data_IF_257180461461
#
_entry.id   IF_257180461461
#
_cell.length_a   1.000
_cell.length_b   1.000
_cell.length_c   1.000
_cell.angle_alpha   90.00
_cell.angle_beta   90.00
_cell.angle_gamma   90.00
#
_symmetry.space_group_name_H-M   'P 1'
#
loop_
_entity.id
_entity.type
_entity.pdbx_description
1 polymer ?
#
# COMPACT_ATOMS: atom_id res chain seq x y z
N UNK A 1 0.21 -0.32 18.41
CA UNK A 1 1.21 -0.12 17.59
C UNK A 1 0.55 -0.03 16.13
N UNK A 2 -0.83 -0.71 15.91
CA UNK A 2 -1.56 -0.98 14.06
C UNK A 2 -1.92 0.72 13.93
N UNK A 3 -2.26 1.70 15.36
CA UNK A 3 -2.39 3.24 14.88
C UNK A 3 -1.77 3.97 14.03
N UNK A 4 -0.77 3.57 14.66
CA UNK A 4 0.78 4.45 13.65
C UNK A 4 0.99 3.70 12.89
N UNK A 5 1.05 2.30 12.18
CA UNK A 5 1.36 1.76 11.49
C UNK A 5 0.45 2.55 10.03
N UNK A 6 -0.97 2.22 10.65
CA UNK A 6 -1.82 2.71 9.54
C UNK A 6 -1.41 4.08 9.09
N UNK A 7 -1.14 5.06 10.10
CA UNK A 7 -0.98 6.64 9.70
C UNK A 7 0.60 6.54 8.85
N UNK A 8 1.53 6.04 9.06
CA UNK A 8 2.73 5.53 8.60
C UNK A 8 2.23 5.89 7.24
N UNK A 9 1.67 4.30 6.64
CA UNK A 9 1.24 3.57 5.48
C UNK A 9 0.13 4.87 4.57
N UNK A 10 -0.29 6.18 5.25
CA UNK A 10 -1.09 6.84 4.89
C UNK A 10 0.17 7.98 4.13
N UNK A 11 0.84 8.50 4.92
CA UNK A 11 2.04 8.94 3.72
C UNK A 11 2.51 9.12 2.65
N UNK A 12 2.62 7.07 2.63
CA UNK A 12 2.95 6.80 1.30
C UNK A 12 2.01 7.03 0.77
N UNK A 13 0.67 6.56 0.71
CA UNK A 13 -0.53 6.80 -0.40
C UNK A 13 -0.65 8.54 -0.51
N UNK A 14 -0.15 9.63 0.19
CA UNK A 14 -0.03 10.87 -0.16
C UNK A 14 1.00 10.81 -1.03
N UNK A 15 1.88 10.37 -1.36
CA UNK A 15 2.87 10.36 -2.44
C UNK A 15 2.25 9.81 -3.76
N UNK A 16 2.03 8.84 -3.04
CA UNK A 16 1.54 8.21 -4.29
C UNK A 16 0.58 8.75 -5.55
N UNK A 17 -0.58 9.41 -4.60
CA UNK A 17 -2.01 10.05 -5.30
C UNK A 17 -1.12 11.68 -5.40
N UNK A 18 0.40 12.11 -4.98
CA UNK A 18 0.50 13.46 -5.40
C UNK A 18 1.61 13.65 -6.83
N UNK A 19 1.92 12.43 -6.79
CA UNK A 19 3.22 11.76 -7.73
C UNK A 19 2.22 12.04 -9.09
N UNK A 20 1.38 11.94 -9.85
CA UNK A 20 0.64 11.68 -10.69
C UNK A 20 0.06 13.08 -11.03
N UNK A 21 -0.08 13.88 -10.53
CA UNK A 21 -0.49 15.45 -10.21
C UNK A 21 0.92 16.39 -10.70
N UNK A 22 1.28 15.79 -10.02
CA UNK A 22 2.26 16.95 -9.68
C UNK A 22 3.55 16.70 -11.16
N UNK A 23 3.37 15.18 -11.46
CA UNK A 23 3.89 14.91 -13.27
C UNK A 23 3.13 15.60 -14.27
N UNK A 24 1.39 15.90 -13.94
CA UNK A 24 0.34 16.56 -14.89
C UNK A 24 0.79 18.01 -14.24
N UNK A 25 1.15 18.64 -13.53
CA UNK A 25 1.44 20.24 -13.95
C UNK A 25 2.67 20.55 -14.25
N UNK A 26 4.06 19.74 -14.53
CA UNK A 26 5.01 19.81 -14.90
C UNK A 26 4.64 19.51 -16.86
N UNK A 27 3.90 18.54 -17.11
CA UNK A 27 3.65 18.09 -18.34
C UNK A 27 2.87 19.31 -18.68
N UNK A 28 1.99 20.11 -17.94
CA UNK A 28 0.77 21.39 -18.77
C UNK A 28 1.58 22.40 -19.15
N UNK A 29 2.99 22.96 -18.04
CA UNK A 29 3.66 23.85 -18.24
C UNK A 29 4.96 23.70 -18.56
N UNK A 30 5.59 22.52 -19.27
CA UNK A 30 7.44 22.51 -19.23
C UNK A 30 7.13 21.19 -20.20
N UNK A 31 7.83 20.66 -19.84
CA UNK A 31 8.47 19.07 -20.39
C UNK A 31 8.53 17.58 -19.12
N UNK A 32 8.40 17.00 -19.17
CA UNK A 32 8.69 15.58 -18.69
C UNK A 32 9.75 15.46 -17.88
N UNK A 33 11.11 15.85 -18.56
CA UNK A 33 12.00 16.06 -17.84
C UNK A 33 11.92 16.78 -16.55
N UNK A 34 11.36 17.88 -16.58
CA UNK A 34 10.81 19.45 -15.11
C UNK A 34 10.31 18.17 -14.13
N UNK A 35 9.06 17.69 -14.26
CA UNK A 35 8.36 16.65 -13.48
C UNK A 35 9.49 15.74 -12.79
N UNK A 36 10.55 15.28 -13.72
CA UNK A 36 11.52 14.25 -13.07
C UNK A 36 12.82 15.40 -11.97
N UNK A 37 12.88 16.34 -12.79
CA UNK A 37 14.20 17.20 -11.90
C UNK A 37 13.30 17.25 -10.29
N UNK A 38 12.12 18.07 -10.38
CA UNK A 38 11.29 18.40 -9.07
C UNK A 38 11.24 17.14 -8.25
N UNK A 39 11.07 15.78 -8.45
CA UNK A 39 10.80 14.79 -8.05
C UNK A 39 12.44 14.32 -7.21
N UNK A 40 13.41 14.59 -8.25
CA UNK A 40 14.80 14.30 -7.57
C UNK A 40 15.08 15.34 -6.66
N UNK A 41 15.01 16.38 -6.59
CA UNK A 41 15.19 17.23 -5.40
C UNK A 41 14.47 16.83 -4.50
N UNK A 42 13.42 16.52 -4.11
CA UNK A 42 12.54 16.33 -3.44
C UNK A 42 13.42 14.72 -2.36
N UNK A 43 13.75 13.88 -3.35
CA UNK A 43 14.47 13.02 -3.39
C UNK A 43 15.90 12.73 -2.77
N UNK A 44 16.97 14.26 -2.80
CA UNK A 44 17.70 14.86 -2.09
C UNK A 44 17.60 15.02 -1.16
N UNK A 45 16.99 15.48 -0.71
CA UNK A 45 16.13 16.63 0.42
C UNK A 45 15.67 15.29 1.80
N UNK A 46 15.15 14.33 1.28
CA UNK A 46 14.78 13.19 1.93
C UNK A 46 15.91 12.93 2.81
N UNK A 47 17.11 11.85 2.03
CA UNK A 47 18.32 11.44 3.07
C UNK A 47 19.22 12.63 3.45
N UNK A 48 19.10 13.70 2.89
CA UNK A 48 19.43 14.86 4.01
C UNK A 48 18.71 15.31 5.51
N UNK A 49 18.01 14.87 5.25
CA UNK A 49 16.88 15.06 6.77
C UNK A 49 17.41 14.05 7.40
N UNK A 50 17.30 12.63 6.70
CA UNK A 50 17.15 11.63 7.46
C UNK A 50 18.87 11.73 8.31
N UNK A 51 19.87 12.05 7.38
CA UNK A 51 21.32 12.23 8.01
C UNK A 51 21.33 13.48 9.20
N UNK A 52 20.51 14.31 9.16
CA UNK A 52 20.67 15.38 10.25
C UNK A 52 19.76 14.80 11.74
N UNK A 53 18.97 13.94 11.37
CA UNK A 53 17.98 13.12 12.34
C UNK A 53 18.73 12.29 12.93
N UNK A 54 20.18 11.39 12.77
CA UNK A 54 20.56 10.44 12.89
C UNK A 54 20.88 10.56 14.54
N UNK A 55 20.96 11.80 15.08
CA UNK A 55 21.77 11.35 16.24
C UNK A 55 20.07 11.60 17.30
N UNK A 56 19.10 11.51 16.77
CA UNK A 56 18.00 11.45 17.46
C UNK A 56 17.77 9.95 17.56
N UNK A 57 18.31 9.25 16.70
CA UNK A 57 17.61 7.60 16.60
C UNK A 57 18.94 6.65 18.11
N UNK A 58 18.56 7.11 19.07
CA UNK A 58 19.05 6.67 19.53
C UNK A 58 18.22 5.29 19.99
N UNK A 59 18.81 4.29 19.63
CA UNK A 59 18.37 2.95 20.15
C UNK A 59 18.68 2.91 21.47
N UNK A 60 17.40 2.66 22.55
CA UNK A 60 17.48 2.83 23.94
C UNK A 60 17.75 1.50 24.56
N UNK A 61 19.42 1.66 24.88
CA UNK A 61 20.69 0.18 25.23
C UNK A 61 20.12 -0.63 26.70
N UNK A 62 19.19 -0.12 27.49
CA UNK A 62 18.13 -1.13 28.49
C UNK A 62 16.90 -1.05 27.55
N UNK A 63 16.44 -1.26 26.38
CA UNK A 63 14.93 -2.31 26.07
C UNK A 63 15.45 -3.53 25.61
N UNK A 64 16.38 -4.27 26.07
CA UNK A 64 16.73 -5.29 25.67
C UNK A 64 17.52 -6.44 26.60
N UNK A 65 17.41 -6.00 28.19
CA UNK A 65 18.27 -6.94 28.69
C UNK A 65 17.19 -7.79 29.24
N UNK A 66 15.76 -8.43 28.89
CA UNK A 66 15.34 -9.58 29.51
C UNK A 66 15.10 -10.63 28.40
N UNK A 67 15.11 -11.05 27.02
CA UNK A 67 14.83 -12.04 26.49
C UNK A 67 15.98 -11.89 25.40
N UNK A 68 16.94 -13.11 25.48
CA UNK A 68 17.84 -13.12 24.36
C UNK A 68 17.41 -13.58 23.32
N UNK A 69 16.68 -12.52 22.59
CA UNK A 69 16.26 -12.88 21.37
C UNK A 69 16.82 -13.35 20.14
N UNK A 70 17.17 -14.48 19.75
CA UNK A 70 17.77 -15.01 18.64
C UNK A 70 16.87 -15.24 17.72
N UNK A 71 17.30 -14.61 16.80
CA UNK A 71 16.30 -14.35 15.58
C UNK A 71 16.77 -15.95 14.64
N UNK A 72 15.68 -16.32 14.72
CA UNK A 72 15.83 -18.18 14.10
C UNK A 72 15.80 -17.81 12.03
N UNK A 73 17.14 -17.67 11.96
CA UNK A 73 17.04 -17.65 10.52
C UNK A 73 16.93 -18.98 9.58
N UNK A 74 15.31 -18.62 9.27
CA UNK A 74 14.68 -19.72 8.53
C UNK A 74 15.05 -19.53 7.04
N UNK A 75 15.91 -20.94 6.23
CA UNK A 75 15.31 -20.93 4.57
C UNK A 75 13.89 -20.49 4.25
N UNK A 76 13.88 -19.65 3.00
CA UNK A 76 12.43 -19.49 2.54
C UNK A 76 11.90 -20.87 2.01
N UNK A 77 12.61 -22.05 1.84
CA UNK A 77 11.78 -23.55 1.81
C UNK A 77 11.53 -23.93 2.73
N UNK A 78 11.74 -23.62 4.39
CA UNK A 78 11.66 -23.99 5.49
C UNK A 78 10.61 -22.92 5.93
N UNK A 79 10.46 -21.55 5.90
CA UNK A 79 9.39 -20.77 6.29
C UNK A 79 7.90 -20.93 5.24
N UNK A 80 8.32 -21.65 3.76
CA UNK A 80 6.74 -21.87 3.25
C UNK A 80 6.13 -23.78 3.62
N UNK A 81 6.76 -24.33 4.66
CA UNK A 81 6.59 -25.66 4.90
C UNK A 81 5.69 -25.44 6.18
N UNK A 82 5.91 -24.25 6.76
CA UNK A 82 5.19 -23.87 7.69
C UNK A 82 3.44 -23.77 7.94
N UNK A 83 3.12 -23.95 8.31
CA UNK A 83 0.94 -24.64 7.95
C UNK A 83 0.97 -22.91 8.08
N UNK A 84 -0.42 -22.60 7.45
CA UNK A 84 -0.47 -21.07 7.12
C UNK A 84 0.37 -19.79 6.32
N UNK A 85 1.69 -20.30 6.18
CA UNK A 85 2.27 -19.36 5.85
C UNK A 85 2.27 -19.08 4.19
N UNK A 86 1.87 -20.18 3.16
CA UNK A 86 1.66 -20.57 2.01
C UNK A 86 0.11 -19.45 1.73
N UNK A 87 -0.95 -19.80 2.46
CA UNK A 87 -2.30 -18.95 2.55
C UNK A 87 -1.94 -17.89 2.73
N UNK A 88 -1.09 -16.81 3.67
CA UNK A 88 -1.07 -15.52 3.96
C UNK A 88 -0.19 -15.24 2.15
N UNK A 89 1.24 -15.92 1.79
CA UNK A 89 1.49 -15.79 0.90
C UNK A 89 0.74 -15.17 -0.29
N UNK A 90 -0.01 -16.01 -0.26
CA UNK A 90 -0.92 -16.31 -1.68
C UNK A 90 -1.91 -14.86 -1.17
N UNK A 91 -2.49 -14.83 -0.27
CA UNK A 91 -3.52 -13.71 0.31
C UNK A 91 -2.80 -12.51 -0.60
N UNK A 92 -1.56 -11.94 0.58
CA UNK A 92 -0.87 -10.95 -0.11
C UNK A 92 -0.38 -11.07 -1.42
N UNK A 93 0.12 -11.66 -2.42
CA UNK A 93 0.05 -11.80 -3.90
C UNK A 93 -0.86 -11.44 -4.36
N UNK A 94 -2.22 -11.82 -4.07
CA UNK A 94 -3.67 -11.82 -4.71
C UNK A 94 -3.71 -10.16 -4.33
N UNK A 95 -3.72 -9.73 -3.04
CA UNK A 95 -4.33 -8.30 -2.68
C UNK A 95 -2.79 -7.34 -3.66
N UNK A 96 -1.79 -7.63 -3.51
CA UNK A 96 -0.75 -6.75 -4.43
C UNK A 96 -0.99 -6.51 -5.91
N UNK A 97 -1.20 -7.70 -6.53
CA UNK A 97 -2.51 -8.17 -7.87
C UNK A 97 -2.91 -7.27 -8.13
N UNK A 98 -3.98 -7.04 -7.25
CA UNK A 98 -4.84 -6.15 -7.57
C UNK A 98 -4.47 -4.84 -7.24
N UNK A 99 -4.24 -4.36 -6.57
CA UNK A 99 -3.68 -2.92 -6.36
C UNK A 99 -2.68 -2.41 -7.10
N UNK A 100 -1.33 -3.48 -7.98
CA UNK A 100 -0.59 -2.94 -8.54
C UNK A 100 -1.49 -3.34 -10.31
N UNK A 101 -2.25 -3.53 -10.71
CA UNK A 101 -3.57 -3.66 -11.82
C UNK A 101 -4.08 -2.39 -11.50
N UNK A 102 -4.95 -1.88 -9.98
CA UNK A 102 -5.92 -0.68 -10.20
C UNK A 102 -4.89 0.72 -10.88
N UNK A 103 -3.41 0.40 -10.03
CA UNK A 103 -2.25 1.53 -9.54
C UNK A 103 -1.87 1.38 -11.41
N UNK A 104 -1.37 0.44 -12.03
CA UNK A 104 -0.54 0.87 -13.65
C UNK A 104 -1.71 1.21 -14.42
N UNK A 105 -2.80 0.24 -14.39
CA UNK A 105 -3.54 0.04 -15.73
C UNK A 105 -4.63 1.32 -15.50
N UNK A 106 -4.96 1.81 -14.20
CA UNK A 106 -6.45 2.24 -14.53
C UNK A 106 -6.59 3.36 -15.52
N UNK A 107 -5.61 4.06 -15.19
CA UNK A 107 -5.39 5.48 -16.47
C UNK A 107 -5.61 4.44 -17.97
N UNK A 108 -5.02 3.37 -18.63
CA UNK A 108 -5.07 3.03 -19.87
C UNK A 108 -6.49 2.28 -20.10
N UNK A 109 -7.54 2.13 -18.71
CA UNK A 109 -8.05 1.01 -19.33
C UNK A 109 -9.38 2.45 -19.19
N UNK A 110 -9.16 4.08 -18.42
CA UNK A 110 -10.60 4.96 -18.59
C UNK A 110 -10.23 5.44 -20.12
N UNK A 111 -8.85 5.49 -20.39
CA UNK A 111 -8.50 5.76 -21.81
C UNK A 111 -8.94 5.03 -22.87
N UNK A 112 -8.21 3.94 -23.17
CA UNK A 112 -8.76 2.87 -24.24
C UNK A 112 -9.97 2.26 -24.20
N UNK A 113 -10.59 1.95 -23.33
CA UNK A 113 -11.84 1.09 -23.10
C UNK A 113 -13.16 2.26 -22.58
N UNK A 114 -13.17 3.63 -21.78
CA UNK A 114 -14.14 4.12 -21.47
C UNK A 114 -13.62 5.19 -22.47
N UNK A 115 -12.60 5.69 -23.34
CA UNK A 115 -12.71 6.68 -24.43
C UNK A 115 -12.57 8.49 -23.88
N UNK A 116 -11.89 7.93 -22.19
CA UNK A 116 -11.88 9.49 -21.76
C UNK A 116 -10.26 9.57 -22.29
N UNK A 117 -10.25 11.23 -22.27
CA UNK A 117 -9.15 11.89 -22.20
C UNK A 117 -7.81 12.19 -21.37
N UNK A 118 -6.65 11.56 -22.19
CA UNK A 118 -5.13 10.72 -21.05
C UNK A 118 -5.68 11.84 -19.76
N UNK A 119 -5.78 13.40 -19.34
CA UNK A 119 -5.71 13.98 -18.15
C UNK A 119 -6.63 13.61 -17.74
N UNK A 120 -8.14 13.68 -17.78
CA UNK A 120 -9.17 13.00 -16.96
C UNK A 120 -9.21 11.40 -16.70
N UNK A 121 -8.27 10.58 -18.01
CA UNK A 121 -8.01 8.97 -17.35
C UNK A 121 -6.61 9.36 -16.18
N UNK A 122 -5.84 10.23 -16.22
CA UNK A 122 -4.75 10.11 -15.39
C UNK A 122 -5.44 10.68 -13.37
N UNK A 123 -6.33 11.46 -13.97
CA UNK A 123 -6.99 12.33 -12.87
C UNK A 123 -7.86 10.67 -11.94
N UNK A 124 -8.21 10.27 -12.84
CA UNK A 124 -9.05 9.32 -12.74
C UNK A 124 -8.14 8.23 -11.70
N UNK A 125 -7.08 7.90 -11.78
CA UNK A 125 -6.28 6.62 -11.26
C UNK A 125 -6.00 7.34 -10.03
N UNK A 126 -5.51 8.87 -9.97
CA UNK A 126 -5.25 9.02 -8.65
C UNK A 126 -6.38 9.40 -7.71
N UNK A 127 -7.21 8.92 -8.16
CA UNK A 127 -8.54 8.53 -7.15
C UNK A 127 -8.98 7.18 -6.51
N UNK A 128 -7.78 6.39 -6.80
CA UNK A 128 -7.81 5.03 -6.48
C UNK A 128 -6.54 5.26 -5.02
N UNK A 129 -5.35 5.88 -5.52
CA UNK A 129 -4.79 6.76 -4.32
C UNK A 129 -5.20 6.99 -3.56
N UNK A 130 -6.21 8.00 -3.76
CA UNK A 130 -6.62 9.24 -2.81
C UNK A 130 -7.59 8.05 -2.27
N UNK A 131 -7.98 6.80 -2.14
CA UNK A 131 -9.14 6.32 -1.79
C UNK A 131 -8.34 5.39 -0.42
N UNK A 132 -7.41 5.47 -1.24
CA UNK A 132 -6.09 3.98 -0.16
C UNK A 132 -5.92 5.45 0.58
N UNK A 133 -4.96 6.39 0.79
CA UNK A 133 -5.08 7.08 1.54
C UNK A 133 -5.78 7.38 2.88
N UNK A 134 -6.98 7.80 2.27
CA UNK A 134 -8.00 8.01 3.12
C UNK A 134 -8.50 6.98 3.96
N UNK A 135 -9.00 5.47 3.11
CA UNK A 135 -9.06 4.89 3.82
C UNK A 135 -7.49 4.49 4.91
N UNK A 136 -6.62 4.26 5.08
CA UNK A 136 -5.32 4.06 5.91
C UNK A 136 -5.84 5.03 6.51
N UNK A 137 -5.87 6.19 6.59
CA UNK A 137 -6.12 7.18 7.56
C UNK A 137 -7.58 6.69 8.71
N UNK A 138 -9.01 5.98 8.12
CA UNK A 138 -10.04 6.01 8.78
C UNK A 138 -9.69 4.81 9.53
N UNK A 139 -8.84 3.94 8.67
CA UNK A 139 -8.35 2.74 9.29
C UNK A 139 -7.98 2.54 10.70
N UNK A 140 -7.09 3.71 11.12
CA UNK A 140 -6.35 3.77 12.32
C UNK A 140 -7.47 4.24 13.24
N UNK A 141 -8.35 4.57 13.03
CA UNK A 141 -9.58 4.46 14.22
C UNK A 141 -10.40 3.16 14.12
N UNK A 142 -10.60 2.66 13.00
CA UNK A 142 -11.06 1.82 12.99
C UNK A 142 -11.20 -0.13 14.03
N UNK A 143 -9.88 0.14 13.40
CA UNK A 143 -8.32 -0.95 14.43
C UNK A 143 -8.73 -0.60 16.01
N UNK A 144 -9.39 0.53 16.62
CA UNK A 144 -9.96 0.42 17.96
C UNK A 144 -11.19 -0.83 17.95
N UNK A 145 -12.00 -0.57 16.71
CA UNK A 145 -13.35 -1.50 17.61
C UNK A 145 -13.74 -2.93 16.73
N UNK A 146 -12.50 -3.15 15.64
CA UNK A 146 -12.55 -4.15 14.68
C UNK A 146 -11.47 -4.89 14.92
N UNK A 147 -11.27 -5.93 14.93
CA UNK A 147 -10.07 -6.94 14.63
C UNK A 147 -9.54 -7.17 13.58
N UNK A 148 -8.15 -7.36 13.34
CA UNK A 148 -7.62 -7.77 11.86
C UNK A 148 -8.49 -8.28 10.86
N UNK A 149 -8.59 -9.49 11.26
CA UNK A 149 -9.91 -10.00 10.17
C UNK A 149 -10.93 -9.57 9.84
N UNK A 150 -11.76 -9.06 10.60
CA UNK A 150 -12.74 -8.21 10.40
C UNK A 150 -12.36 -7.10 9.36
N UNK A 151 -11.29 -6.59 10.00
CA UNK A 151 -11.07 -5.16 8.73
C UNK A 151 -10.13 -5.90 7.12
N UNK A 152 -9.76 -6.78 7.19
CA UNK A 152 -9.81 -7.60 5.90
C UNK A 152 -10.41 -8.15 5.20
N UNK A 153 -11.73 -8.80 5.97
CA UNK A 153 -12.66 -8.98 5.46
C UNK A 153 -13.89 -7.67 4.55
N UNK A 154 -13.67 -6.58 5.50
CA UNK A 154 -13.88 -5.92 5.51
C UNK A 154 -13.45 -4.43 3.98
N UNK A 155 -12.40 -4.55 4.21
CA UNK A 155 -11.74 -4.24 3.06
C UNK A 155 -11.69 -5.26 1.80
N UNK A 156 -11.69 -6.21 1.54
CA UNK A 156 -11.87 -7.48 0.18
C UNK A 156 -13.37 -6.88 -0.17
N UNK A 157 -14.47 -6.83 0.61
CA UNK A 157 -15.97 -6.86 0.45
C UNK A 157 -16.21 -5.45 -0.51
N UNK A 158 -15.27 -3.99 0.31
CA UNK A 158 -15.48 -2.94 -0.55
C UNK A 158 -14.74 -2.81 -1.38
N UNK A 159 -13.61 -3.59 -1.71
CA UNK A 159 -12.93 -3.57 -2.80
C UNK A 159 -13.56 -4.36 -3.90
N UNK A 160 -14.17 -5.05 -3.77
CA UNK A 160 -14.94 -6.26 -4.86
C UNK A 160 -15.94 -5.28 -5.23
N UNK A 161 -16.59 -4.82 -4.26
CA UNK A 161 -18.13 -3.03 -5.05
C UNK A 161 -17.16 -2.27 -5.55
N UNK A 162 -15.85 -2.11 -4.93
CA UNK A 162 -15.35 -0.92 -6.50
C UNK A 162 -15.06 -1.83 -7.68
N UNK A 163 -14.51 -2.66 -7.55
CA UNK A 163 -14.37 -3.52 -8.96
C UNK A 163 -15.58 -3.25 -9.76
N UNK A 164 -16.84 -3.77 -8.99
CA UNK A 164 -17.81 -3.69 -9.66
C UNK A 164 -18.60 -2.63 -10.17
N UNK A 165 -18.45 -1.49 -9.83
CA UNK A 165 -18.32 -0.33 -10.17
C UNK A 165 -17.64 0.30 -11.45
N UNK A 166 -16.42 -0.28 -11.04
CA UNK A 166 -15.56 0.09 -12.38
C UNK A 166 -15.99 -0.95 -13.67
N UNK A 167 -16.40 -2.13 -13.43
CA UNK A 167 -16.92 -2.86 -14.54
C UNK A 167 -18.59 -2.24 -15.25
N UNK A 168 -18.94 -1.66 -14.67
CA UNK A 168 -20.29 -1.50 -14.89
C UNK A 168 -20.44 -0.57 -16.06
N UNK A 169 -21.56 -1.10 -17.15
CA UNK A 169 -21.32 -0.21 -18.09
C UNK A 169 -21.93 0.80 -18.25
N UNK A 170 -22.78 1.05 -16.60
CA UNK A 170 -23.65 2.55 -16.62
C UNK A 170 -22.91 4.21 -16.98
N UNK A 171 -22.17 4.46 -18.09
CA UNK A 171 -21.34 5.49 -18.41
C UNK A 171 -19.99 5.77 -17.59
N UNK A 172 -19.41 6.96 -17.85
CA UNK A 172 -18.20 7.27 -16.96
C UNK A 172 -18.02 7.56 -15.57
N UNK A 173 -19.70 8.06 -15.20
CA UNK A 173 -19.78 8.84 -13.95
C UNK A 173 -19.48 7.69 -12.84
N UNK A 174 -19.79 6.63 -13.15
CA UNK A 174 -19.32 5.67 -11.72
C UNK A 174 -17.95 5.36 -11.63
N UNK A 175 -17.32 5.25 -12.40
CA UNK A 175 -15.68 5.53 -12.61
C UNK A 175 -14.93 5.88 -11.86
N UNK A 176 -14.98 7.20 -11.85
CA UNK A 176 -14.16 7.66 -10.07
C UNK A 176 -14.56 7.11 -8.95
N UNK A 177 -16.25 6.86 -8.86
CA UNK A 177 -16.77 6.17 -7.59
C UNK A 177 -16.19 4.92 -7.32
N UNK A 178 -15.98 4.31 -8.85
CA UNK A 178 -15.56 3.05 -8.31
C UNK A 178 -14.05 2.93 -7.74
N UNK A 179 -13.18 3.48 -8.67
CA UNK A 179 -11.87 3.61 -8.14
C UNK A 179 -11.56 3.85 -6.49
N UNK A 180 -12.25 5.10 -6.25
CA UNK A 180 -12.30 5.98 -4.86
C UNK A 180 -12.43 4.14 -3.72
N UNK A 181 -13.96 3.85 -4.12
CA UNK A 181 -14.10 2.61 -3.59
C UNK A 181 -13.15 1.36 -3.28
N UNK A 182 -13.01 1.01 -4.16
CA UNK A 182 -11.50 0.05 -4.77
C UNK A 182 -10.31 0.39 -3.78
N UNK A 183 -9.80 1.96 -3.70
CA UNK A 183 -8.99 2.42 -3.25
C UNK A 183 -8.93 2.23 -1.69
N UNK A 184 -10.00 2.64 -0.78
CA UNK A 184 -10.35 2.55 0.26
C UNK A 184 -10.81 1.10 1.10
N UNK A 185 -11.22 -0.39 0.05
CA UNK A 185 -11.13 -1.38 0.22
C UNK A 185 -9.53 -1.80 0.57
N UNK A 186 -8.27 -1.42 -0.24
CA UNK A 186 -7.05 -1.85 -0.41
C UNK A 186 -6.67 -1.05 0.77
N UNK A 187 -7.02 -0.36 1.67
CA UNK A 187 -6.25 0.27 2.61
C UNK A 187 -6.14 -0.11 3.79
N UNK A 188 -7.06 -1.29 4.22
CA UNK A 188 -6.85 -1.73 5.07
C UNK A 188 -6.36 -3.48 5.47
N UNK A 189 -6.02 -3.93 4.50
CA UNK A 189 -5.84 -5.47 3.61
C UNK A 189 -4.48 -5.47 4.11
N UNK A 190 -3.03 -4.61 3.82
CA UNK A 190 -2.05 -4.35 3.80
C UNK A 190 -1.36 -4.78 5.64
N UNK A 191 -1.89 -3.34 6.10
CA UNK A 191 -1.60 -3.39 7.84
C UNK A 191 -1.93 -4.15 8.83
N UNK A 192 -3.03 -4.66 8.02
CA UNK A 192 -4.05 -5.96 8.85
C UNK A 192 -3.20 -7.05 8.56
N UNK A 193 -2.83 -7.67 7.29
CA UNK A 193 -2.20 -8.89 7.38
C UNK A 193 -0.99 -8.72 8.20
N UNK A 194 0.05 -7.60 7.85
CA UNK A 194 1.52 -7.49 8.72
C UNK A 194 0.96 -7.38 10.34
N UNK A 195 0.59 -6.67 10.93
CA UNK A 195 -0.20 -7.06 12.52
C UNK A 195 -0.45 -8.35 12.98
N UNK A 196 -1.27 -9.02 11.65
CA UNK A 196 -1.82 -10.82 12.50
C UNK A 196 -0.48 -11.47 12.27
N UNK A 197 0.42 -11.15 12.05
CA UNK A 197 1.84 -11.85 11.28
C UNK A 197 1.89 -12.51 12.40
N UNK A 198 2.66 -11.52 13.78
CA UNK A 198 3.20 -12.01 14.60
C UNK A 198 2.27 -13.15 15.97
N UNK A 199 1.17 -12.85 15.48
CA UNK A 199 -0.01 -13.22 16.18
C UNK A 199 -0.23 -15.15 16.06
N UNK A 200 -0.24 -14.97 14.39
CA UNK A 200 -0.18 -16.42 13.92
C UNK A 200 0.89 -17.05 13.84
N UNK A 201 2.17 -16.78 13.83
CA UNK A 201 3.48 -17.08 13.38
C UNK A 201 4.08 -17.46 14.68
N UNK A 202 4.05 -16.39 15.69
CA UNK A 202 4.94 -16.13 17.32
C UNK A 202 5.94 -14.66 16.63
N UNK A 203 6.71 -14.65 17.46
CA UNK A 203 7.34 -13.44 17.45
C UNK A 203 8.73 -13.97 16.54
N UNK A 204 9.10 -14.98 16.96
CA UNK A 204 10.70 -15.55 15.99
C UNK A 204 10.42 -15.51 15.01
N UNK A 205 9.60 -15.59 14.02
CA UNK A 205 8.95 -15.62 12.74
C UNK A 205 8.53 -14.54 12.20
N UNK A 206 7.96 -13.64 13.13
CA UNK A 206 7.53 -12.59 12.15
C UNK A 206 8.81 -11.64 11.59
N UNK A 207 10.03 -12.18 12.46
CA UNK A 207 11.25 -11.10 11.38
C UNK A 207 11.28 -11.32 10.32
N UNK A 208 11.18 -12.43 9.69
CA UNK A 208 11.37 -13.21 8.84
C UNK A 208 10.09 -13.18 7.69
N UNK A 209 8.87 -12.54 8.03
CA UNK A 209 7.80 -13.21 7.43
C UNK A 209 7.33 -12.03 6.31
N UNK A 210 8.36 -10.60 7.25
CA UNK A 210 7.94 -9.26 6.16
C UNK A 210 8.59 -9.56 5.15
N UNK A 211 9.89 -9.74 4.83
CA UNK A 211 10.69 -9.75 4.04
C UNK A 211 10.36 -10.86 2.48
N UNK A 212 9.44 -12.25 2.87
CA UNK A 212 8.83 -12.98 2.55
C UNK A 212 7.47 -12.21 1.29
N UNK A 213 6.79 -11.82 2.45
CA UNK A 213 5.63 -10.79 1.75
C UNK A 213 5.77 -9.74 0.98
N UNK A 214 7.15 -9.10 1.36
CA UNK A 214 7.00 -8.48 -0.01
C UNK A 214 7.94 -8.95 -0.97
N UNK A 215 8.30 -9.77 -1.22
CA UNK A 215 9.25 -10.59 -2.00
C UNK A 215 7.54 -10.51 -2.81
N UNK A 216 7.17 -11.30 -2.13
CA UNK A 216 5.41 -11.72 -3.01
C UNK A 216 5.04 -10.56 -3.43
N UNK A 217 4.73 -9.41 -2.77
CA UNK A 217 4.43 -8.34 -3.55
C UNK A 217 5.31 -7.79 -4.61
N UNK A 218 6.23 -7.87 -4.38
CA UNK A 218 7.46 -7.29 -5.83
C UNK A 218 7.31 -8.18 -6.73
N UNK A 219 6.64 -9.52 -6.96
CA UNK A 219 6.59 -10.93 -7.80
C UNK A 219 5.36 -10.32 -8.38
N UNK A 220 4.29 -9.90 -7.76
CA UNK A 220 2.65 -9.64 -8.38
C UNK A 220 2.70 -8.32 -9.20
N UNK A 221 3.50 -7.41 -8.53
CA UNK A 221 3.52 -6.01 -9.38
C UNK A 221 4.24 -5.62 -10.19
N UNK A 222 5.37 -6.66 -10.70
CA UNK A 222 6.35 -6.57 -12.15
C UNK A 222 5.42 -6.90 -13.21
#
# INVERSE_FOLDING_TARGET
VSRHMSWLHCMWGSGAAGGPVSMGWALAGSTWQNGYRIVSVLQFVLPALLLFSLPLWQTPADAGAGEEFTPEHRTISELLKVSGVPEVMLCFAFYSGVEGIAGMWAASYCTLTRGLDAMTAASGASLFYVGITVGRFFSGFLTMKFNDQQMIRMGQLLNAVGIVLILLPFGNALLPVGLVVAGLGCAPIYPSIIHETPSNFGKNLSMSMPGLQMAADSTCSA
#
